data_IF_470656982565
#
_entry.id   IF_470656982565
#
_cell.length_a   1.000
_cell.length_b   1.000
_cell.length_c   1.000
_cell.angle_alpha   90.00
_cell.angle_beta   90.00
_cell.angle_gamma   90.00
#
_symmetry.space_group_name_H-M   'P 1'
#
loop_
_entity.id
_entity.type
_entity.pdbx_description
1 polymer ?
#
# COMPACT_ATOMS: atom_id res chain seq x y z
N UNK A 1 2.90 16.36 12.16
CA UNK A 1 2.08 14.83 12.05
C UNK A 1 2.44 14.08 10.92
N UNK A 2 2.33 12.38 10.90
CA UNK A 2 2.54 12.13 9.12
C UNK A 2 0.92 11.45 8.41
N UNK A 3 0.65 11.53 7.99
CA UNK A 3 -0.03 10.98 7.22
C UNK A 3 0.23 9.87 5.44
N UNK A 4 -0.23 8.54 5.53
CA UNK A 4 0.19 8.09 4.50
C UNK A 4 -1.52 7.43 3.94
N UNK A 5 -1.53 7.08 3.02
CA UNK A 5 -2.19 6.34 2.50
C UNK A 5 -1.84 4.98 1.44
N UNK A 6 -2.11 3.55 2.00
CA UNK A 6 -1.68 2.24 1.38
C UNK A 6 -2.35 1.81 0.36
N UNK A 7 -1.97 1.48 -1.09
CA UNK A 7 -3.16 1.14 -1.87
C UNK A 7 -2.68 -0.48 -2.45
N UNK A 8 -3.84 -1.42 -2.51
CA UNK A 8 -2.67 -3.21 -2.90
C UNK A 8 -4.37 -3.41 -2.36
N UNK A 9 -4.10 -4.54 -3.36
CA UNK A 9 -5.65 -5.27 -3.92
C UNK A 9 -6.14 -4.51 -4.82
N UNK A 10 -6.42 -4.78 -6.49
CA UNK A 10 -7.06 -3.84 -7.52
C UNK A 10 -7.83 -4.66 -8.31
N UNK A 11 -8.77 -4.00 -8.71
CA UNK A 11 -9.61 -5.18 -9.75
C UNK A 11 -10.56 -4.04 -11.17
N UNK A 12 -10.41 -3.96 -12.43
CA UNK A 12 -11.01 -3.23 -13.33
C UNK A 12 -12.15 -3.03 -12.67
N UNK A 13 -12.91 -1.34 -13.38
CA UNK A 13 -14.02 -1.03 -13.09
C UNK A 13 -14.75 -1.58 -14.21
N UNK A 14 -16.95 -1.59 -13.53
CA UNK A 14 -17.09 -2.38 -14.60
C UNK A 14 -17.95 -1.29 -15.47
N UNK A 15 -18.34 -2.13 -16.37
CA UNK A 15 -18.51 -1.55 -17.74
C UNK A 15 -20.39 -0.57 -17.53
N UNK A 16 -20.53 -1.12 -16.57
CA UNK A 16 -22.01 -0.04 -16.07
C UNK A 16 -21.71 0.32 -14.80
N UNK A 17 -23.25 0.98 -14.10
CA UNK A 17 -23.21 1.44 -12.89
C UNK A 17 -23.22 0.55 -11.91
N UNK A 18 -24.23 -1.38 -12.40
CA UNK A 18 -24.41 -2.59 -11.27
C UNK A 18 -23.17 -3.10 -11.51
N UNK A 19 -22.08 -3.21 -12.82
CA UNK A 19 -21.28 -4.15 -12.83
C UNK A 19 -19.82 -3.68 -12.21
N UNK A 20 -19.96 -2.08 -12.01
CA UNK A 20 -18.83 -1.31 -10.70
C UNK A 20 -19.35 -1.82 -9.66
N UNK A 21 -20.21 -1.21 -9.22
CA UNK A 21 -20.50 -1.48 -7.47
C UNK A 21 -20.33 -3.64 -7.32
N UNK A 22 -20.63 -4.04 -8.34
CA UNK A 22 -20.57 -5.53 -7.64
C UNK A 22 -18.85 -5.91 -7.78
N UNK A 23 -17.82 -5.14 -8.79
CA UNK A 23 -16.38 -5.35 -9.03
C UNK A 23 -16.15 -4.74 -7.41
N UNK A 24 -16.27 -3.47 -6.90
CA UNK A 24 -16.19 -2.84 -5.41
C UNK A 24 -16.53 -3.86 -4.77
N UNK A 25 -17.67 -4.32 -4.31
CA UNK A 25 -17.92 -5.41 -3.32
C UNK A 25 -16.63 -6.56 -3.40
N UNK A 26 -16.83 -6.76 -4.48
CA UNK A 26 -15.97 -8.48 -4.89
C UNK A 26 -14.59 -7.66 -4.10
N UNK A 27 -14.15 -7.06 -4.86
CA UNK A 27 -12.73 -6.39 -3.83
C UNK A 27 -12.45 -6.45 -2.53
N UNK A 28 -13.84 -5.56 -2.34
CA UNK A 28 -13.55 -5.65 -0.57
C UNK A 28 -14.22 -6.94 -0.18
N UNK A 29 -14.55 -8.03 -0.01
CA UNK A 29 -14.63 -9.03 0.33
C UNK A 29 -13.80 -10.38 0.13
N UNK A 30 -13.02 -9.75 -0.79
CA UNK A 30 -11.96 -10.82 -1.46
C UNK A 30 -10.70 -11.24 -0.30
N UNK A 31 -11.11 -12.21 0.21
CA UNK A 31 -10.19 -12.69 0.95
C UNK A 31 -8.46 -12.25 0.50
N UNK A 32 -8.09 -13.10 -0.50
CA UNK A 32 -6.81 -13.15 -1.34
C UNK A 32 -6.14 -11.62 -1.01
N UNK A 33 -7.08 -10.43 -1.32
CA UNK A 33 -6.51 -9.05 -1.52
C UNK A 33 -7.04 -8.22 -0.22
N UNK A 34 -7.26 -9.28 0.90
CA UNK A 34 -7.11 -8.44 1.85
C UNK A 34 -5.71 -8.71 2.71
N UNK A 35 -6.10 -10.26 2.35
CA UNK A 35 -4.27 -10.55 2.78
C UNK A 35 -2.86 -9.91 2.32
N UNK A 36 -3.04 -9.84 0.77
CA UNK A 36 -2.02 -8.79 0.22
C UNK A 36 -1.97 -7.52 0.95
N UNK A 37 -3.41 -6.87 1.17
CA UNK A 37 -3.61 -5.18 1.62
C UNK A 37 -3.06 -5.07 2.78
N UNK A 38 -3.07 -6.41 3.75
CA UNK A 38 -2.58 -6.14 4.97
C UNK A 38 -0.64 -6.38 4.99
N UNK A 39 -0.15 -7.09 4.20
CA UNK A 39 0.97 -7.05 4.32
C UNK A 39 2.21 -5.35 3.60
N UNK A 40 0.86 -5.00 2.71
CA UNK A 40 1.11 -3.26 2.09
C UNK A 40 0.99 -2.59 3.22
N UNK A 41 0.14 -2.81 3.87
CA UNK A 41 -0.26 -1.76 5.28
C UNK A 41 0.92 -1.85 6.32
N UNK A 42 1.11 -3.16 6.64
CA UNK A 42 1.81 -3.70 8.06
C UNK A 42 3.32 -3.08 7.65
N UNK A 43 4.11 -2.61 5.67
CA UNK A 43 5.11 -2.53 5.60
C UNK A 43 5.26 -1.33 5.85
N UNK A 44 4.06 -0.21 5.77
CA UNK A 44 4.17 1.09 6.39
C UNK A 44 4.30 1.45 7.33
N UNK A 45 3.62 0.57 8.84
CA UNK A 45 3.33 0.73 9.65
C UNK A 45 4.58 0.37 10.89
N UNK A 46 5.27 -0.58 10.05
CA UNK A 46 6.65 -0.69 10.78
C UNK A 46 7.55 0.22 9.90
N UNK A 47 7.84 0.34 8.74
CA UNK A 47 8.49 1.65 8.49
C UNK A 47 8.45 3.12 9.58
N UNK A 48 7.19 3.34 9.69
CA UNK A 48 6.90 4.94 10.24
C UNK A 48 7.00 4.36 12.33
N UNK A 49 7.00 3.46 12.75
CA UNK A 49 7.05 2.94 14.32
C UNK A 49 8.25 3.70 14.58
N UNK A 50 9.31 3.49 13.88
CA UNK A 50 10.62 4.07 14.43
C UNK A 50 10.15 5.91 14.91
N UNK A 51 9.79 6.21 14.44
CA UNK A 51 9.58 7.83 13.65
C UNK A 51 8.29 8.78 14.44
N UNK A 52 7.86 7.78 14.57
CA UNK A 52 6.08 8.27 15.44
C UNK A 52 5.88 7.46 17.08
N UNK A 53 5.47 8.66 17.76
CA UNK A 53 4.99 8.37 19.42
C UNK A 53 3.74 7.96 19.20
N UNK A 54 2.64 8.01 18.00
CA UNK A 54 1.38 7.22 17.70
C UNK A 54 1.54 6.77 16.29
N UNK A 55 0.84 6.01 15.97
CA UNK A 55 0.56 5.67 15.08
C UNK A 55 -1.19 5.08 14.98
N UNK A 56 -1.70 5.37 14.25
CA UNK A 56 -3.29 5.13 13.58
C UNK A 56 -3.74 4.35 12.55
N UNK A 57 -4.58 3.45 12.32
CA UNK A 57 -4.86 3.07 10.76
C UNK A 57 -6.47 3.10 11.07
N UNK A 58 -7.02 3.00 9.54
CA UNK A 58 -8.57 2.29 9.58
C UNK A 58 -8.35 1.30 10.18
N UNK A 59 -9.94 0.94 10.78
CA UNK A 59 -10.04 0.03 11.44
C UNK A 59 -10.17 -1.41 10.21
N UNK A 60 -11.06 -0.99 9.41
CA UNK A 60 -10.88 -1.99 8.12
C UNK A 60 -10.05 -1.28 6.57
N UNK A 61 -9.68 -1.92 5.69
CA UNK A 61 -9.70 -1.45 4.38
C UNK A 61 -11.16 -1.15 3.61
N UNK A 62 -10.94 -0.22 2.81
CA UNK A 62 -12.23 0.72 2.50
C UNK A 62 -11.77 0.46 0.25
N UNK A 63 -12.91 0.28 0.02
CA UNK A 63 -12.56 0.30 -1.38
C UNK A 63 -12.50 1.99 -2.25
N UNK A 64 -11.24 2.25 -3.09
CA UNK A 64 -11.37 3.33 -3.37
C UNK A 64 -11.43 4.17 -5.39
N UNK A 65 -12.51 4.35 -5.11
CA UNK A 65 -12.65 4.83 -7.20
C UNK A 65 -11.39 5.74 -7.34
N UNK A 66 -10.60 4.47 -8.51
CA UNK A 66 -9.98 5.42 -9.27
C UNK A 66 -10.72 5.88 -10.71
N UNK A 67 -10.06 6.71 -11.38
CA UNK A 67 -10.66 6.31 -12.89
C UNK A 67 -10.79 4.93 -13.70
N UNK A 68 -9.83 4.46 -13.65
CA UNK A 68 -9.86 3.12 -14.23
C UNK A 68 -9.85 2.03 -13.66
N UNK A 69 -9.84 2.09 -12.08
CA UNK A 69 -9.50 1.04 -11.32
C UNK A 69 -10.28 1.07 -9.72
N UNK A 70 -10.81 -0.07 -9.19
CA UNK A 70 -10.91 0.06 -7.66
C UNK A 70 -9.77 -0.55 -6.74
N UNK A 71 -9.14 0.31 -6.12
CA UNK A 71 -8.05 -0.60 -5.23
C UNK A 71 -9.12 -0.45 -3.64
N UNK A 72 -8.27 -1.68 -2.61
CA UNK A 72 -8.09 -1.56 -1.17
C UNK A 72 -7.41 -0.41 -1.13
N UNK A 73 -7.75 0.26 0.40
CA UNK A 73 -7.30 1.24 0.70
C UNK A 73 -7.16 1.24 2.52
N UNK A 74 -6.16 1.41 2.92
CA UNK A 74 -5.88 1.88 3.95
C UNK A 74 -5.86 3.37 4.25
N UNK A 75 -5.74 4.33 5.41
CA UNK A 75 -5.19 5.08 5.54
C UNK A 75 -4.31 5.04 7.42
N UNK A 76 -2.97 5.61 7.21
CA UNK A 76 -2.07 5.74 8.20
C UNK A 76 -2.24 6.90 9.04
N UNK A 77 -2.41 7.09 10.00
CA UNK A 77 -1.84 8.77 10.75
C UNK A 77 -0.90 8.53 11.90
N UNK A 78 -0.37 9.77 12.56
CA UNK A 78 0.56 9.71 13.82
C UNK A 78 1.24 10.70 13.96
N UNK A 79 1.72 11.02 15.28
CA UNK A 79 2.48 12.03 15.06
C UNK A 79 4.04 11.59 15.35
N UNK A 80 4.71 12.45 14.83
CA UNK A 80 6.57 12.26 14.81
C UNK A 80 6.63 12.43 16.16
N UNK A 81 7.62 11.33 16.53
CA UNK A 81 8.41 11.76 17.81
C UNK A 81 9.81 12.16 18.24
N UNK A 82 10.42 12.22 16.94
CA UNK A 82 12.35 12.44 16.84
C UNK A 82 12.61 13.60 15.93
N UNK A 83 11.72 14.06 15.60
CA UNK A 83 12.38 15.77 14.73
C UNK A 83 12.35 14.78 12.66
N UNK A 84 12.14 13.65 12.47
CA UNK A 84 12.51 13.53 10.87
C UNK A 84 11.67 14.31 10.21
N UNK A 85 12.27 14.87 9.26
CA UNK A 85 11.77 15.76 7.88
C UNK A 85 10.95 14.28 7.21
N UNK A 86 10.70 14.85 6.06
CA UNK A 86 9.24 14.59 4.89
C UNK A 86 10.71 13.31 4.44
N UNK A 87 11.65 13.61 3.99
CA UNK A 87 12.73 12.82 3.03
C UNK A 87 13.24 11.80 3.71
N UNK A 88 13.59 11.69 5.10
CA UNK A 88 13.67 10.71 6.40
C UNK A 88 12.92 9.28 6.33
N UNK A 89 11.24 10.17 6.21
CA UNK A 89 10.58 9.08 5.99
C UNK A 89 10.31 8.72 4.88
N UNK A 90 10.29 9.43 3.46
CA UNK A 90 10.35 8.60 2.37
C UNK A 90 11.21 7.71 2.58
N UNK A 91 12.75 7.91 2.98
CA UNK A 91 13.80 6.87 2.72
C UNK A 91 13.23 5.54 3.54
N UNK A 92 12.49 5.84 5.03
CA UNK A 92 11.99 4.74 5.55
C UNK A 92 11.25 3.66 4.86
N UNK A 93 10.26 4.61 4.29
CA UNK A 93 9.33 3.86 3.40
C UNK A 93 9.14 3.13 2.18
N UNK A 94 10.28 3.97 1.86
CA UNK A 94 10.77 3.31 0.47
C UNK A 94 10.92 1.96 -0.11
N UNK A 95 11.44 1.27 -0.87
CA UNK A 95 9.84 0.59 -1.03
C UNK A 95 8.93 -0.17 0.12
N UNK A 96 7.55 -0.08 -0.43
CA UNK A 96 6.65 -0.90 0.19
C UNK A 96 6.69 -1.91 -0.34
N UNK A 97 5.92 -3.01 0.49
CA UNK A 97 5.45 -4.32 -0.13
C UNK A 97 4.01 -4.21 -1.05
N UNK A 98 3.84 -2.79 -1.29
CA UNK A 98 2.75 -3.10 -2.22
C UNK A 98 3.74 -2.46 -3.89
N UNK A 99 4.90 -2.42 -3.69
CA UNK A 99 5.47 -2.22 -4.83
C UNK A 99 6.73 -3.39 -4.48
N UNK A 100 7.10 -3.43 -4.19
CA UNK A 100 8.32 -4.45 -4.16
C UNK A 100 8.19 -6.16 -3.11
N UNK A 101 6.82 -5.81 -2.60
CA UNK A 101 6.55 -7.32 -1.95
C UNK A 101 7.22 -7.40 0.02
N UNK A 102 6.65 -8.46 0.55
CA UNK A 102 7.03 -8.90 1.02
C UNK A 102 7.60 -10.81 2.10
N UNK A 103 8.69 -10.64 2.43
CA UNK A 103 9.60 -9.59 2.92
C UNK A 103 10.16 -8.83 2.17
N UNK A 104 10.26 -7.79 2.17
CA UNK A 104 11.08 -6.41 1.33
C UNK A 104 12.18 -7.07 0.54
N UNK A 105 13.54 -7.37 1.34
CA UNK A 105 14.63 -7.39 1.15
C UNK A 105 14.56 -8.93 0.08
N UNK A 106 13.99 -10.10 0.25
CA UNK A 106 13.56 -11.07 -0.31
C UNK A 106 13.20 -11.04 -1.77
N UNK A 107 11.93 -10.34 -1.61
CA UNK A 107 11.14 -9.94 -2.93
C UNK A 107 12.20 -8.98 -3.95
N UNK A 108 12.87 -8.03 -3.47
CA UNK A 108 13.56 -7.26 -4.27
C UNK A 108 15.06 -8.04 -4.88
N UNK A 109 15.17 -8.96 -4.24
CA UNK A 109 16.50 -9.91 -4.69
C UNK A 109 15.66 -10.79 -6.17
N UNK A 110 14.56 -11.11 -5.71
CA UNK A 110 13.40 -12.22 -6.80
C UNK A 110 12.98 -10.99 -7.83
N UNK A 111 12.85 -9.46 -7.35
CA UNK A 111 12.49 -9.00 -8.70
C UNK A 111 13.78 -8.42 -9.87
N UNK A 112 14.78 -9.06 -8.88
CA UNK A 112 16.00 -8.71 -9.76
C UNK A 112 16.62 -9.48 -10.92
N UNK A 113 16.00 -10.80 -9.89
CA UNK A 113 16.69 -12.16 -10.99
C UNK A 113 14.87 -12.41 -11.72
N UNK A 114 14.12 -12.11 -11.66
CA UNK A 114 13.37 -12.47 -13.03
C UNK A 114 12.67 -11.49 -13.68
N UNK A 115 12.73 -10.22 -13.42
CA UNK A 115 12.41 -9.12 -14.12
C UNK A 115 13.76 -8.86 -15.59
N UNK A 116 13.48 -8.74 -16.70
CA UNK A 116 14.44 -8.78 -18.03
C UNK A 116 14.99 -7.38 -17.83
N UNK A 117 14.54 -6.62 -17.29
CA UNK A 117 15.11 -4.51 -17.28
C UNK A 117 15.00 -3.98 -16.13
N UNK A 118 16.07 -3.11 -15.88
CA UNK A 118 16.00 -2.64 -14.85
C UNK A 118 14.79 -1.74 -14.69
N UNK A 119 13.98 -0.93 -13.81
CA UNK A 119 12.75 -0.26 -13.61
C UNK A 119 13.15 1.14 -13.39
N UNK A 120 14.57 1.61 -13.35
CA UNK A 120 15.07 2.62 -13.49
C UNK A 120 14.52 3.53 -12.45
N UNK A 121 13.29 4.58 -12.67
CA UNK A 121 12.65 5.74 -12.35
C UNK A 121 11.21 4.57 -11.73
N UNK A 122 10.62 3.59 -12.44
CA UNK A 122 9.40 3.06 -11.77
C UNK A 122 9.02 2.54 -10.68
N UNK A 123 8.25 2.58 -9.86
CA UNK A 123 8.04 2.64 -8.31
C UNK A 123 8.67 2.98 -7.45
N UNK A 124 9.94 3.91 -8.09
CA UNK A 124 10.62 4.78 -6.80
C UNK A 124 11.64 5.38 -7.49
#
# INVERSE_FOLDING_TARGET
TVGARVLAGTVSRGTDARADAAAAAGLAASRKDNEEHAFARDSVLDALRPHSRDLSTTDAPFTLKLPNLWHLASDVTGTLGDGSSSLDLVGALHPTAAVAGHPTAAALTLIAELEPADRGRYAG
#
